data_IF_760069793509
#
_entry.id   IF_760069793509
#
_cell.length_a   1.000
_cell.length_b   1.000
_cell.length_c   1.000
_cell.angle_alpha   90.00
_cell.angle_beta   90.00
_cell.angle_gamma   90.00
#
_symmetry.space_group_name_H-M   'P 1'
#
loop_
_entity.id
_entity.type
_entity.pdbx_description
1 polymer ?
#
# COMPACT_ATOMS: atom_id res chain seq x y z
N UNK A 1 -16.54 33.78 6.68
CA UNK A 1 -15.68 32.73 7.17
C UNK A 1 -14.00 33.55 7.89
N UNK A 2 -13.81 33.72 8.94
CA UNK A 2 -12.39 34.48 8.96
C UNK A 2 -11.38 33.62 8.76
N UNK A 3 -9.91 34.10 7.98
CA UNK A 3 -9.15 33.67 7.24
C UNK A 3 -8.36 33.06 8.81
N UNK A 4 -8.52 33.46 9.78
CA UNK A 4 -7.84 32.75 10.75
C UNK A 4 -8.79 31.79 11.88
N UNK A 5 -9.94 31.57 11.68
CA UNK A 5 -10.67 30.27 11.75
C UNK A 5 -10.36 29.03 10.61
N UNK A 6 -10.28 29.66 9.05
CA UNK A 6 -9.83 28.50 8.57
C UNK A 6 -8.77 27.50 8.66
N UNK A 7 -7.04 28.77 8.82
CA UNK A 7 -5.96 28.49 9.37
C UNK A 7 -5.70 27.72 10.41
N UNK A 8 -6.89 27.74 11.35
CA UNK A 8 -6.59 26.51 12.87
C UNK A 8 -7.42 25.34 12.67
N UNK A 9 -8.29 25.00 11.52
CA UNK A 9 -8.63 23.49 11.16
C UNK A 9 -7.90 23.21 10.23
N UNK A 10 -6.86 24.11 9.56
CA UNK A 10 -6.12 23.31 8.54
C UNK A 10 -4.65 22.54 9.09
N UNK A 11 -4.42 23.65 10.44
CA UNK A 11 -3.23 23.14 11.38
C UNK A 11 -3.87 21.57 11.99
N UNK A 12 -5.17 21.91 12.98
CA UNK A 12 -5.56 20.58 13.64
C UNK A 12 -5.80 19.65 12.70
N UNK A 13 -6.26 19.31 11.64
CA UNK A 13 -6.59 18.27 10.63
C UNK A 13 -5.21 17.84 9.67
N UNK A 14 -4.34 19.01 9.82
CA UNK A 14 -2.83 18.70 9.84
C UNK A 14 -2.36 17.67 10.86
N UNK A 15 -2.52 18.05 12.28
CA UNK A 15 -1.97 17.47 13.28
C UNK A 15 -2.64 15.98 13.44
N UNK A 16 -3.93 15.71 12.88
CA UNK A 16 -4.32 14.67 13.22
C UNK A 16 -4.65 13.42 11.96
N UNK A 17 -3.56 13.99 11.14
CA UNK A 17 -3.31 13.82 9.49
C UNK A 17 -3.28 11.63 9.97
N UNK A 18 -4.05 10.86 9.77
CA UNK A 18 -3.54 9.20 9.95
C UNK A 18 -2.57 9.31 9.18
N UNK A 19 -1.47 8.70 9.53
CA UNK A 19 -0.21 8.35 8.92
C UNK A 19 -0.11 7.49 7.46
N UNK A 20 -1.26 6.44 7.72
CA UNK A 20 -1.76 5.57 6.74
C UNK A 20 -2.22 6.33 4.99
N UNK A 21 -2.66 7.42 5.44
CA UNK A 21 -4.09 7.74 4.40
C UNK A 21 -3.04 8.12 3.06
N UNK A 22 -1.65 7.90 2.87
CA UNK A 22 -1.50 7.96 1.24
C UNK A 22 -1.79 6.19 0.77
N UNK A 23 -2.52 5.10 1.72
CA UNK A 23 -2.93 4.02 1.35
C UNK A 23 -4.34 4.47 -0.10
N UNK A 24 -4.72 5.91 0.25
CA UNK A 24 -5.82 6.10 -0.84
C UNK A 24 -4.95 6.46 -2.21
N UNK A 25 -3.39 7.20 -2.35
CA UNK A 25 -2.16 7.20 -2.95
C UNK A 25 -2.51 5.84 -3.85
N UNK A 26 -1.78 4.68 -3.11
CA UNK A 26 -1.55 3.33 -3.63
C UNK A 26 -2.95 2.77 -3.95
N UNK A 27 -3.68 2.84 -3.74
CA UNK A 27 -5.37 2.68 -4.12
C UNK A 27 -5.66 2.95 -5.70
N UNK A 28 -5.51 4.60 -5.98
CA UNK A 28 -5.94 5.13 -6.71
C UNK A 28 -4.74 4.78 -8.19
N UNK A 29 -3.60 4.52 -7.74
CA UNK A 29 -2.58 4.71 -8.62
C UNK A 29 -2.65 3.50 -9.00
N UNK A 30 -2.92 2.23 -8.30
CA UNK A 30 -2.82 0.71 -8.92
C UNK A 30 -4.03 0.47 -9.38
N UNK A 31 -5.13 1.24 -9.26
CA UNK A 31 -6.09 0.86 -10.23
C UNK A 31 -5.99 1.99 -11.60
N UNK A 32 -5.78 3.04 -11.39
CA UNK A 32 -4.86 3.55 -12.83
C UNK A 32 -3.94 2.39 -13.75
N UNK A 33 -3.19 1.84 -12.80
CA UNK A 33 -1.87 0.80 -13.65
C UNK A 33 -2.90 -0.10 -14.32
N UNK A 34 -3.63 -0.64 -13.36
CA UNK A 34 -4.24 -1.98 -14.05
C UNK A 34 -5.57 -1.19 -15.05
N UNK A 35 -6.54 -0.31 -15.22
CA UNK A 35 -7.19 0.02 -16.60
C UNK A 35 -6.39 0.00 -17.23
N UNK A 36 -4.97 1.01 -17.44
CA UNK A 36 -4.35 1.08 -18.31
C UNK A 36 -3.35 -0.36 -18.82
N UNK A 37 -3.19 -1.13 -18.36
CA UNK A 37 -2.29 -2.43 -19.19
C UNK A 37 -3.46 -3.17 -19.61
N UNK A 38 -5.35 -3.31 -18.84
CA UNK A 38 -6.17 -3.14 -19.92
C UNK A 38 -6.61 -2.27 -21.67
N UNK A 39 -5.76 -1.55 -21.45
CA UNK A 39 -6.40 -0.68 -23.18
C UNK A 39 -7.25 0.17 -22.45
N UNK A 40 -7.59 0.53 -21.17
CA UNK A 40 -8.48 1.26 -21.20
C UNK A 40 -7.66 2.75 -20.44
N UNK A 41 -7.29 3.05 -21.05
CA UNK A 41 -6.60 5.10 -21.18
C UNK A 41 -7.45 5.81 -20.58
N UNK A 42 -8.63 6.35 -21.41
CA UNK A 42 -9.23 7.26 -20.73
C UNK A 42 -10.15 6.96 -19.49
N UNK A 43 -10.23 5.38 -19.12
CA UNK A 43 -11.05 5.52 -17.77
C UNK A 43 -9.40 5.24 -16.42
N UNK A 44 -8.44 5.12 -16.93
CA UNK A 44 -7.51 5.31 -16.18
C UNK A 44 -6.82 6.28 -15.45
N UNK A 45 -6.79 7.71 -16.54
CA UNK A 45 -6.86 8.96 -16.05
C UNK A 45 -7.41 9.55 -15.01
N UNK A 46 -8.72 9.47 -14.75
CA UNK A 46 -9.53 9.70 -13.36
C UNK A 46 -9.05 9.20 -11.58
N UNK A 47 -8.61 7.77 -11.91
CA UNK A 47 -7.87 7.35 -10.80
C UNK A 47 -6.37 7.99 -10.81
N UNK A 48 -5.82 8.14 -12.07
CA UNK A 48 -4.58 8.76 -12.04
C UNK A 48 -4.43 10.57 -11.40
N UNK A 49 -5.73 11.55 -11.93
CA UNK A 49 -5.76 12.26 -11.68
C UNK A 49 -5.97 12.74 -9.68
N UNK A 50 -7.05 11.66 -8.92
CA UNK A 50 -6.83 11.58 -7.63
C UNK A 50 -5.94 11.27 -7.28
N UNK A 51 -5.07 10.34 -7.94
CA UNK A 51 -3.72 9.79 -7.39
C UNK A 51 -2.82 10.94 -7.03
N UNK A 52 -2.45 12.09 -8.00
CA UNK A 52 -1.25 12.81 -8.31
C UNK A 52 -1.72 14.00 -7.33
N UNK A 53 -3.17 14.28 -7.24
CA UNK A 53 -4.02 15.29 -6.64
C UNK A 53 -4.01 15.19 -4.58
N UNK A 54 -4.24 14.19 -4.63
CA UNK A 54 -3.80 13.39 -3.01
C UNK A 54 -2.71 13.22 -2.68
N UNK A 55 -1.86 12.62 -3.68
CA UNK A 55 -0.26 12.54 -3.23
C UNK A 55 0.23 14.25 -2.84
N UNK A 56 -0.09 14.82 -3.41
CA UNK A 56 0.30 16.51 -3.28
C UNK A 56 -0.24 16.56 -2.43
N UNK A 57 -1.59 17.06 -2.01
CA UNK A 57 -1.97 17.30 -0.27
C UNK A 57 -1.66 16.76 0.28
N UNK A 58 -1.55 15.43 0.28
CA UNK A 58 -0.72 14.72 1.46
C UNK A 58 0.56 14.69 1.89
N UNK A 59 1.50 15.08 0.83
CA UNK A 59 2.83 15.57 0.76
C UNK A 59 3.05 16.46 1.72
N UNK A 60 2.09 17.44 1.47
CA UNK A 60 2.25 18.93 1.73
C UNK A 60 2.10 18.84 3.52
N UNK A 61 0.67 18.45 3.45
CA UNK A 61 0.23 18.21 4.93
C UNK A 61 1.34 17.68 6.18
N UNK A 62 1.56 16.55 5.42
CA UNK A 62 2.77 15.62 6.10
C UNK A 62 4.03 16.28 6.50
N UNK A 63 4.72 17.02 5.27
CA UNK A 63 5.94 17.30 5.39
C UNK A 63 5.58 18.88 6.40
N UNK A 64 4.41 19.84 6.36
CA UNK A 64 3.99 20.90 7.49
C UNK A 64 3.74 20.48 8.87
N UNK A 65 3.24 18.73 8.88
CA UNK A 65 3.14 18.30 10.21
C UNK A 65 4.57 17.48 10.97
N UNK A 66 5.39 17.35 9.81
CA UNK A 66 6.36 17.13 10.51
C UNK A 66 7.33 18.44 10.76
N UNK A 67 7.25 19.38 10.15
CA UNK A 67 8.10 21.10 10.01
C UNK A 67 7.04 21.51 11.97
N UNK A 68 5.89 21.36 12.31
CA UNK A 68 5.45 22.09 12.94
C UNK A 68 5.12 21.13 14.19
N UNK A 69 4.43 20.11 14.21
CA UNK A 69 3.38 18.90 14.72
C UNK A 69 4.53 17.79 15.11
N UNK A 70 5.79 17.92 15.61
CA UNK A 70 7.16 17.21 15.71
C UNK A 70 7.32 15.90 16.62
N UNK A 71 5.80 16.50 17.94
CA UNK A 71 5.89 16.00 18.70
C UNK A 71 4.56 14.77 18.60
N UNK A 72 3.60 15.07 17.29
CA UNK A 72 2.78 14.46 17.19
C UNK A 72 3.21 12.91 15.94
N UNK A 73 4.53 13.27 15.45
CA UNK A 73 5.04 12.61 14.80
C UNK A 73 5.29 11.75 15.27
N UNK A 74 6.07 12.04 16.62
CA UNK A 74 6.99 11.19 17.55
C UNK A 74 6.27 10.21 17.66
N UNK A 75 5.50 10.44 18.46
CA UNK A 75 3.88 9.88 18.86
C UNK A 75 3.51 8.98 18.10
N UNK A 76 3.42 9.01 16.92
CA UNK A 76 2.75 7.97 16.10
C UNK A 76 3.88 7.12 15.69
N UNK A 77 4.79 7.71 15.45
CA UNK A 77 6.38 7.04 15.15
C UNK A 77 6.44 5.55 16.18
N UNK A 78 6.23 6.22 17.85
CA UNK A 78 6.47 4.95 18.59
C UNK A 78 5.40 4.35 19.13
N UNK A 79 4.39 4.49 18.31
CA UNK A 79 2.81 3.43 18.45
C UNK A 79 2.88 2.27 17.46
N UNK A 80 3.58 1.29 17.84
CA UNK A 80 3.36 0.07 16.67
C UNK A 80 2.01 -0.03 15.97
N UNK A 81 0.69 0.71 16.08
CA UNK A 81 -0.66 0.30 15.41
C UNK A 81 -0.27 1.17 14.47
N UNK A 82 0.34 2.80 14.51
CA UNK A 82 0.50 3.71 13.61
C UNK A 82 1.49 4.03 13.21
N UNK A 83 2.39 3.46 13.48
CA UNK A 83 4.05 3.47 13.01
C UNK A 83 4.19 3.13 11.66
N UNK A 84 3.22 2.07 11.64
CA UNK A 84 3.42 1.18 10.18
C UNK A 84 3.02 1.83 9.11
N UNK A 85 1.93 2.76 9.42
CA UNK A 85 0.76 3.71 8.58
C UNK A 85 1.69 4.44 7.24
N UNK A 86 3.20 4.76 8.22
CA UNK A 86 4.01 6.05 7.10
C UNK A 86 4.51 5.13 6.19
N UNK A 87 4.46 3.66 6.20
CA UNK A 87 5.49 2.61 4.41
C UNK A 87 4.17 3.17 3.66
N UNK A 88 2.94 3.49 3.93
CA UNK A 88 1.91 3.73 2.92
C UNK A 88 3.12 5.19 1.83
N UNK A 89 3.29 5.97 2.46
CA UNK A 89 4.29 7.05 1.59
C UNK A 89 4.86 6.54 0.83
N UNK A 90 6.14 5.42 1.26
CA UNK A 90 6.48 4.78 0.18
C UNK A 90 6.08 4.19 -0.82
N UNK A 91 5.01 3.36 -0.20
CA UNK A 91 3.92 2.68 -1.00
C UNK A 91 4.09 3.29 -2.71
N UNK A 92 2.75 4.46 -1.84
CA UNK A 92 2.37 5.84 -2.48
C UNK A 92 3.13 6.06 -3.44
N UNK A 93 4.44 6.13 -3.17
CA UNK A 93 5.19 7.37 -4.17
C UNK A 93 5.78 6.41 -5.26
N UNK A 94 6.37 5.39 -4.96
CA UNK A 94 6.36 4.20 -6.14
C UNK A 94 5.55 3.96 -6.97
N UNK A 95 4.17 3.64 -6.63
CA UNK A 95 3.00 3.53 -7.44
C UNK A 95 2.73 4.60 -8.30
N UNK A 96 2.95 5.80 -7.94
CA UNK A 96 2.64 6.81 -8.33
C UNK A 96 3.85 7.11 -9.82
N UNK A 97 4.88 6.53 -9.29
CA UNK A 97 5.79 6.57 -10.45
C UNK A 97 5.89 5.44 -11.21
N UNK A 98 5.79 4.62 -10.99
CA UNK A 98 5.53 3.81 -12.14
C UNK A 98 4.13 4.32 -12.57
N UNK A 99 3.46 4.67 -12.21
CA UNK A 99 2.12 5.22 -13.10
C UNK A 99 2.94 5.94 -14.36
N UNK A 100 3.25 7.33 -13.82
CA UNK A 100 3.79 8.24 -14.93
C UNK A 100 5.11 7.49 -15.27
N UNK A 101 5.46 6.75 -15.32
CA UNK A 101 6.83 6.01 -15.85
C UNK A 101 6.00 5.36 -17.12
N UNK A 102 5.05 5.03 -16.65
CA UNK A 102 4.32 3.87 -18.05
C UNK A 102 3.68 5.57 -18.78
N UNK A 103 3.29 6.64 -19.05
CA UNK A 103 3.67 7.93 -19.67
C UNK A 103 4.64 8.68 -20.50
N UNK A 104 6.07 7.52 -20.13
CA UNK A 104 7.45 8.51 -20.41
C UNK A 104 7.88 9.28 -19.77
N UNK A 105 7.18 9.64 -18.13
CA UNK A 105 8.40 10.07 -17.32
C UNK A 105 9.13 9.73 -16.17
N UNK A 106 10.12 9.50 -16.55
CA UNK A 106 10.95 8.45 -16.27
C UNK A 106 11.93 9.03 -14.81
N UNK A 107 12.62 10.69 -15.35
CA UNK A 107 13.16 11.32 -14.73
C UNK A 107 11.93 11.45 -13.30
N UNK A 108 10.92 11.71 -13.14
CA UNK A 108 9.92 11.62 -11.91
C UNK A 108 9.82 10.53 -11.26
N UNK A 109 9.89 9.73 -11.84
CA UNK A 109 9.52 8.10 -11.18
C UNK A 109 10.81 7.65 -10.57
N UNK A 110 11.69 8.12 -10.89
CA UNK A 110 13.40 7.84 -10.53
C UNK A 110 13.49 8.78 -9.10
N UNK A 111 12.84 9.85 -9.17
CA UNK A 111 12.85 11.12 -8.02
C UNK A 111 11.85 10.28 -7.25
N UNK A 112 11.18 9.97 -7.29
CA UNK A 112 9.94 9.25 -6.12
C UNK A 112 10.79 7.93 -5.74
N UNK A 113 11.37 6.99 -6.97
CA UNK A 113 12.25 6.11 -6.10
C UNK A 113 13.08 5.87 -5.46
N UNK A 114 14.02 7.21 -5.50
CA UNK A 114 15.35 7.74 -4.93
C UNK A 114 14.72 8.10 -3.56
N UNK A 115 13.55 9.11 -3.56
CA UNK A 115 12.87 9.83 -1.79
C UNK A 115 12.05 8.46 -1.25
N UNK A 116 11.75 6.79 -1.64
CA UNK A 116 10.84 5.87 -1.12
C UNK A 116 12.01 5.39 -0.45
N UNK A 117 13.59 5.43 -1.47
CA UNK A 117 14.24 4.48 -1.18
C UNK A 117 14.46 4.96 0.26
N UNK A 118 15.06 5.97 0.22
CA UNK A 118 16.04 7.14 1.61
C UNK A 118 14.87 7.13 2.41
N UNK A 119 13.63 7.58 2.09
CA UNK A 119 12.67 6.74 3.32
C UNK A 119 12.49 5.52 4.12
N UNK A 120 12.89 4.53 3.33
CA UNK A 120 12.41 3.15 3.74
C UNK A 120 14.08 2.83 4.42
N UNK A 121 14.88 3.42 3.97
CA UNK A 121 16.35 3.06 5.05
C UNK A 121 16.11 3.68 5.98
N UNK A 122 15.42 5.00 6.54
CA UNK A 122 15.30 5.69 7.30
C UNK A 122 14.16 4.89 8.19
N UNK A 123 13.03 4.82 7.89
CA UNK A 123 11.96 4.36 8.64
C UNK A 123 11.85 2.90 9.31
N UNK A 124 12.68 1.66 8.04
CA UNK A 124 12.47 0.25 7.84
C UNK A 124 13.14 -0.14 8.83
N UNK A 125 14.40 0.65 9.65
CA UNK A 125 15.44 0.46 10.94
C UNK A 125 14.51 1.20 11.98
N UNK A 126 13.70 2.48 11.51
CA UNK A 126 13.76 3.11 12.97
C UNK A 126 11.94 2.53 13.94
N UNK A 127 10.98 2.03 12.84
CA UNK A 127 9.75 1.67 13.20
C UNK A 127 10.08 0.35 14.00
N UNK A 128 10.68 -0.73 13.22
CA UNK A 128 10.75 -1.97 14.08
C UNK A 128 11.16 -1.64 15.39
N UNK A 129 12.83 -0.84 15.30
CA UNK A 129 13.45 -0.39 16.69
C UNK A 129 12.08 0.12 17.72
N UNK A 130 11.30 0.91 17.45
CA UNK A 130 10.54 2.01 18.56
C UNK A 130 9.52 0.55 18.93
N UNK A 131 9.03 -0.38 18.06
CA UNK A 131 8.25 -1.43 18.17
C UNK A 131 8.34 -2.43 19.39
N UNK A 132 9.42 -2.71 18.81
CA UNK A 132 10.23 -3.80 19.34
C UNK A 132 11.22 -3.70 20.63
N UNK A 133 12.13 -2.66 20.84
CA UNK A 133 12.78 -2.45 21.66
C UNK A 133 12.91 -1.46 22.51
N UNK A 134 11.84 -0.77 22.44
CA UNK A 134 11.76 0.52 23.21
C UNK A 134 10.73 0.17 24.50
N UNK A 135 9.35 -0.91 24.13
CA UNK A 135 8.22 -0.75 24.85
C UNK A 135 8.87 -1.98 25.72
N UNK A 136 8.56 -1.87 27.50
CA UNK A 136 8.83 -2.51 28.27
C UNK A 136 7.21 -2.92 29.15
N UNK A 137 6.69 -2.71 28.46
CA UNK A 137 5.10 -2.43 29.58
C UNK A 137 3.99 -3.16 28.86
N UNK A 138 4.22 -3.88 27.23
CA UNK A 138 2.76 -4.86 27.04
C UNK A 138 4.10 -5.72 25.67
N UNK A 139 3.59 -7.14 25.50
CA UNK A 139 4.09 -7.85 24.84
C UNK A 139 4.07 -7.17 23.40
N UNK A 140 4.59 -6.92 22.38
CA UNK A 140 4.89 -6.26 20.75
C UNK A 140 3.73 -7.17 20.06
N UNK A 141 3.66 -8.52 20.47
CA UNK A 141 2.71 -9.20 19.80
C UNK A 141 1.20 -9.03 19.68
N UNK A 142 0.90 -8.28 21.09
CA UNK A 142 -0.31 -7.61 21.26
C UNK A 142 -1.13 -6.62 20.13
N UNK A 143 0.42 -5.83 19.46
CA UNK A 143 -0.44 -4.76 18.66
C UNK A 143 0.06 -5.49 17.23
N UNK A 144 0.43 -6.34 17.18
CA UNK A 144 0.64 -6.89 15.28
C UNK A 144 -0.93 -6.86 14.86
N UNK A 145 -1.14 -5.99 14.34
CA UNK A 145 -2.48 -6.07 12.81
C UNK A 145 -1.64 -6.16 11.19
N UNK A 146 -2.93 -5.79 10.50
CA UNK A 146 -2.58 -5.54 9.45
C UNK A 146 -2.37 -4.56 8.43
N UNK A 147 -1.74 -3.85 9.18
CA UNK A 147 -1.43 -2.75 8.95
C UNK A 147 -0.01 -2.92 8.70
N UNK A 148 0.99 -3.79 9.86
CA UNK A 148 2.52 -4.24 9.77
C UNK A 148 2.70 -4.75 8.25
N UNK A 149 1.94 -5.21 7.40
CA UNK A 149 1.80 -6.11 6.40
C UNK A 149 2.32 -4.95 5.49
N UNK A 150 1.80 -3.55 5.44
CA UNK A 150 2.42 -2.30 4.97
C UNK A 150 3.94 -1.61 4.90
N UNK A 151 4.46 -2.67 5.51
CA UNK A 151 6.07 -2.77 5.43
C UNK A 151 6.91 -3.00 4.48
N UNK A 152 5.79 -4.62 3.76
CA UNK A 152 6.17 -5.24 3.49
C UNK A 152 6.08 -5.09 1.61
N UNK A 153 4.90 -4.32 1.87
CA UNK A 153 4.03 -2.90 0.69
C UNK A 153 5.19 -2.47 -0.16
N UNK A 154 5.68 -1.64 0.76
CA UNK A 154 6.85 -0.15 1.05
C UNK A 154 8.08 -0.87 0.50
N UNK A 155 8.98 -1.87 0.27
CA UNK A 155 10.17 -2.32 0.08
C UNK A 155 9.78 -3.69 -1.31
N UNK A 156 8.42 -3.93 -1.40
CA UNK A 156 7.84 -4.91 -2.48
C UNK A 156 7.84 -3.18 -3.41
N UNK A 157 7.15 -2.65 -3.41
CA UNK A 157 6.75 -1.26 -4.04
C UNK A 157 8.46 -0.80 -4.98
N UNK A 158 8.91 -0.58 -4.23
CA UNK A 158 10.49 -0.27 -4.62
C UNK A 158 11.08 -1.19 -5.66
N UNK A 159 10.59 -2.68 -5.29
CA UNK A 159 10.93 -3.44 -6.12
C UNK A 159 10.46 -3.49 -7.89
N UNK A 160 9.27 -3.00 -7.83
CA UNK A 160 8.32 -3.21 -8.84
C UNK A 160 8.63 -1.45 -9.91
N UNK A 161 8.72 -0.61 -8.74
CA UNK A 161 9.47 0.65 -9.34
C UNK A 161 10.62 0.57 -10.04
N UNK A 162 11.60 0.20 -9.73
CA UNK A 162 13.39 -0.14 -9.93
C UNK A 162 13.16 -1.05 -11.22
N UNK A 163 11.90 -2.07 -11.19
CA UNK A 163 11.84 -3.05 -12.43
C UNK A 163 11.43 -2.42 -13.59
N UNK A 164 10.18 -1.47 -13.63
CA UNK A 164 9.60 -0.72 -14.58
C UNK A 164 10.44 0.02 -14.65
N UNK A 165 11.99 0.91 -14.40
CA UNK A 165 12.46 1.69 -15.01
C UNK A 165 13.85 0.94 -15.24
N UNK A 166 14.25 -0.28 -15.06
CA UNK A 166 15.22 -0.57 -15.79
C UNK A 166 15.50 -0.65 -17.08
N UNK A 167 14.29 -0.86 -17.53
CA UNK A 167 14.76 -1.04 -19.89
C UNK A 167 14.64 0.47 -19.67
N UNK A 168 14.12 1.48 -19.77
CA UNK A 168 13.89 2.74 -19.61
C UNK A 168 15.46 3.56 -19.39
N UNK A 169 16.51 3.32 -18.36
CA UNK A 169 17.34 4.11 -18.13
C UNK A 169 18.45 3.41 -18.04
N UNK A 170 19.39 3.07 -19.35
CA UNK A 170 20.57 2.21 -19.72
C UNK A 170 21.45 2.26 -18.71
N UNK A 171 21.77 3.79 -18.31
CA UNK A 171 22.89 3.91 -17.58
C UNK A 171 22.77 3.42 -15.99
N UNK A 172 21.37 3.05 -15.73
CA UNK A 172 20.64 2.65 -14.48
C UNK A 172 20.97 1.09 -13.96
N UNK A 173 20.99 0.53 -15.26
CA UNK A 173 20.07 -0.77 -15.44
C UNK A 173 20.84 -1.99 -14.58
N UNK A 174 22.00 -2.14 -14.25
CA UNK A 174 22.58 -2.60 -13.03
C UNK A 174 22.10 -2.22 -11.68
N UNK A 175 22.20 -1.15 -11.70
CA UNK A 175 22.01 -0.74 -9.97
C UNK A 175 20.54 -0.96 -9.43
N UNK A 176 19.11 -0.72 -10.73
CA UNK A 176 18.00 -0.84 -10.92
C UNK A 176 17.37 -2.20 -10.30
N UNK A 177 18.28 -2.93 -11.01
CA UNK A 177 18.22 -4.73 -10.94
C UNK A 177 18.60 -5.46 -9.90
N UNK A 178 19.82 -4.68 -9.41
CA UNK A 178 20.50 -4.84 -7.82
C UNK A 178 19.07 -4.67 -7.28
N UNK A 179 18.58 -3.29 -7.01
CA UNK A 179 17.64 -3.06 -6.34
C UNK A 179 16.34 -3.42 -6.24
N UNK A 180 16.09 -3.97 -7.49
CA UNK A 180 14.98 -4.63 -7.81
C UNK A 180 14.88 -6.11 -6.57
N UNK A 181 15.50 -6.42 -7.23
CA UNK A 181 15.81 -8.31 -6.40
C UNK A 181 16.58 -8.16 -5.16
N UNK A 182 17.01 -7.12 -4.46
CA UNK A 182 17.44 -6.67 -3.40
C UNK A 182 15.96 -6.15 -2.40
N UNK A 183 15.79 -5.34 -2.71
CA UNK A 183 14.13 -5.20 -2.50
C UNK A 183 12.80 -6.34 -2.68
N UNK A 184 12.88 -6.97 -3.37
CA UNK A 184 12.06 -8.55 -3.46
C UNK A 184 12.05 -9.07 -2.48
N UNK A 185 13.48 -9.63 -2.47
CA UNK A 185 14.25 -10.73 -1.58
C UNK A 185 13.98 -10.34 -0.14
N UNK A 186 14.42 -8.84 0.21
CA UNK A 186 13.74 -8.51 2.21
C UNK A 186 12.58 -8.47 2.05
N UNK A 187 11.50 -8.19 1.15
CA UNK A 187 9.54 -8.05 1.16
C UNK A 187 9.50 -9.24 1.53
N UNK A 188 9.94 -10.90 1.20
CA UNK A 188 9.41 -11.83 1.03
C UNK A 188 9.88 -12.21 2.04
N UNK A 189 10.98 -12.20 3.18
CA UNK A 189 11.76 -12.18 4.29
C UNK A 189 10.54 -11.63 5.20
N UNK A 190 10.24 -10.22 4.91
CA UNK A 190 9.52 -9.44 5.86
C UNK A 190 7.61 -10.01 5.61
N UNK A 191 7.85 -10.42 4.97
CA UNK A 191 6.30 -11.21 4.78
C UNK A 191 6.03 -12.59 5.44
N UNK A 192 7.14 -13.28 5.32
CA UNK A 192 7.14 -14.63 6.43
C UNK A 192 7.44 -13.76 7.58
N UNK A 193 8.31 -13.18 8.07
CA UNK A 193 8.12 -12.57 9.81
C UNK A 193 7.06 -11.75 10.12
N UNK A 194 6.36 -11.22 9.51
CA UNK A 194 4.64 -10.33 9.56
C UNK A 194 3.72 -11.09 9.86
N UNK A 195 3.92 -12.05 8.67
CA UNK A 195 2.51 -12.67 8.86
C UNK A 195 2.83 -14.30 9.91
N UNK A 196 4.04 -14.56 10.62
CA UNK A 196 4.15 -15.64 11.67
C UNK A 196 3.58 -14.87 13.06
N UNK A 197 4.15 -12.84 13.40
CA UNK A 197 3.55 -12.12 13.95
C UNK A 197 2.66 -12.23 14.31
N UNK A 198 1.48 -11.89 12.97
CA UNK A 198 -0.41 -11.59 13.12
C UNK A 198 -0.56 -12.95 13.40
N UNK A 199 -0.27 -13.90 12.75
CA UNK A 199 -0.81 -15.02 13.16
C UNK A 199 -0.27 -15.68 14.19
N UNK A 200 0.43 -15.88 15.31
CA UNK A 200 0.79 -15.51 16.68
C UNK A 200 -0.11 -15.11 17.33
N UNK A 201 -0.44 -13.41 17.18
CA UNK A 201 -1.45 -12.68 17.70
C UNK A 201 -3.00 -13.36 17.36
N UNK A 202 -3.06 -13.74 16.73
CA UNK A 202 -4.58 -14.23 16.29
C UNK A 202 -4.68 -15.46 16.81
N UNK A 203 -3.71 -16.14 17.21
CA UNK A 203 -3.41 -17.50 18.74
C UNK A 203 -3.66 -16.89 19.90
N UNK A 204 -2.81 -16.53 19.78
CA UNK A 204 -2.29 -15.89 21.51
C UNK A 204 -3.74 -15.07 22.13
N UNK A 205 -4.41 -13.90 21.49
CA UNK A 205 -5.27 -12.95 21.87
C UNK A 205 -6.93 -13.21 21.42
N UNK A 206 -8.27 -12.74 21.86
CA UNK A 206 -9.09 -12.94 21.93
C UNK A 206 -9.43 -12.27 20.47
N UNK A 207 -10.00 -12.67 19.84
CA UNK A 207 -10.33 -11.97 18.42
C UNK A 207 -11.31 -10.96 18.43
N UNK A 208 -11.94 -9.78 18.60
CA UNK A 208 -13.22 -9.36 18.59
C UNK A 208 -13.48 -9.03 17.59
N UNK A 209 -14.74 -8.91 17.24
CA UNK A 209 -14.73 -8.29 15.44
C UNK A 209 -14.85 -6.97 15.36
N UNK A 210 -14.21 -5.89 16.14
CA UNK A 210 -14.09 -4.57 15.68
C UNK A 210 -12.27 -5.03 15.49
N UNK A 211 -11.79 -5.58 16.07
CA UNK A 211 -10.55 -6.10 15.40
C UNK A 211 -9.78 -6.19 14.32
N UNK A 212 -11.10 -6.98 13.50
CA UNK A 212 -10.99 -7.52 11.88
C UNK A 212 -11.17 -5.90 11.13
N UNK A 213 -9.99 -4.88 11.45
CA UNK A 213 -9.80 -3.92 10.88
C UNK A 213 -9.61 -4.09 9.17
N UNK A 214 -9.94 -2.86 8.23
CA UNK A 214 -9.73 -2.80 6.76
C UNK A 214 -8.28 -3.45 6.47
N UNK A 215 -7.08 -3.37 7.13
CA UNK A 215 -5.81 -3.39 6.92
C UNK A 215 -5.37 -5.01 6.92
N UNK A 216 -6.21 -5.73 7.55
CA UNK A 216 -6.02 -7.66 7.04
C UNK A 216 -5.79 -7.61 5.53
N UNK A 217 -7.00 -6.66 4.67
CA UNK A 217 -6.49 -6.70 3.51
C UNK A 217 -5.28 -6.82 2.66
N UNK A 218 -4.70 -5.64 3.28
CA UNK A 218 -2.91 -6.14 2.78
C UNK A 218 -2.24 -7.08 3.26
N UNK A 219 -2.46 -8.01 4.13
CA UNK A 219 -1.64 -9.56 4.05
C UNK A 219 -2.21 -10.12 2.42
N UNK A 220 -2.91 -9.72 1.71
CA UNK A 220 -3.27 -10.84 0.65
C UNK A 220 -2.74 -9.40 -0.76
N UNK A 221 -2.64 -8.19 -0.34
CA UNK A 221 -2.40 -7.39 -1.14
C UNK A 221 -0.85 -7.10 -1.15
N UNK A 222 0.04 -7.86 0.20
CA UNK A 222 1.75 -7.98 -0.26
C UNK A 222 1.77 -8.93 -0.81
N UNK A 223 1.71 -10.05 -0.61
CA UNK A 223 1.47 -11.17 -1.87
C UNK A 223 1.50 -10.92 -2.79
N UNK A 224 0.28 -10.03 -3.12
CA UNK A 224 0.15 -9.69 -4.63
C UNK A 224 0.94 -8.96 -5.39
N UNK A 225 1.54 -7.19 -4.28
CA UNK A 225 2.84 -7.03 -5.30
C UNK A 225 4.37 -7.57 -4.99
N UNK A 226 4.22 -8.33 -4.06
CA UNK A 226 5.53 -9.57 -4.19
C UNK A 226 5.98 -10.33 -5.38
N UNK A 227 4.15 -10.98 -5.94
CA UNK A 227 3.87 -11.49 -7.34
C UNK A 227 4.30 -10.25 -8.42
N UNK A 228 4.03 -9.09 -8.34
CA UNK A 228 3.93 -7.97 -9.44
C UNK A 228 5.46 -7.69 -9.37
N UNK A 229 6.26 -7.57 -8.52
CA UNK A 229 7.90 -7.67 -8.48
C UNK A 229 8.27 -8.52 -9.10
N UNK A 230 7.45 -10.00 -8.75
CA UNK A 230 8.87 -10.91 -9.18
C UNK A 230 8.57 -11.34 -10.38
N UNK A 231 7.28 -10.86 -11.33
CA UNK A 231 6.88 -11.40 -12.27
C UNK A 231 7.96 -10.13 -13.41
N UNK A 232 7.71 -9.00 -12.52
CA UNK A 232 8.76 -7.59 -13.41
C UNK A 232 10.28 -8.14 -13.27
N UNK A 233 10.75 -8.68 -12.53
CA UNK A 233 12.22 -9.24 -12.10
C UNK A 233 12.29 -10.25 -13.23
N UNK A 234 11.38 -11.20 -13.37
CA UNK A 234 11.45 -12.63 -14.14
C UNK A 234 11.68 -11.74 -16.02
N UNK A 235 10.73 -10.77 -16.32
CA UNK A 235 10.64 -10.24 -17.33
C UNK A 235 11.86 -9.15 -17.36
N UNK A 236 13.28 -8.94 -16.53
CA UNK A 236 14.15 -8.03 -16.61
C UNK A 236 14.61 -8.88 -17.83
N UNK A 237 15.78 -7.61 -18.48
CA UNK A 237 16.90 -8.40 -19.55
C UNK A 237 17.87 -9.44 -18.21
N UNK A 238 18.40 -10.02 -18.84
CA UNK A 238 19.69 -10.90 -18.30
C UNK A 238 20.83 -9.69 -17.73
N UNK A 239 20.87 -10.18 -16.33
CA UNK A 239 22.10 -9.53 -15.56
C UNK A 239 22.35 -10.29 -14.18
N UNK A 240 23.56 -10.89 -13.75
CA UNK A 240 24.18 -11.52 -13.09
C UNK A 240 23.14 -11.73 -12.02
N UNK A 241 23.11 -11.08 -11.23
CA UNK A 241 21.91 -11.01 -10.02
C UNK A 241 20.42 -11.47 -10.33
N UNK A 242 19.78 -11.83 -11.43
CA UNK A 242 18.71 -11.93 -12.29
C UNK A 242 18.66 -12.93 -12.69
N UNK A 243 19.85 -13.38 -13.66
CA UNK A 243 20.31 -14.84 -14.21
C UNK A 243 20.21 -15.83 -12.75
N UNK A 244 20.60 -15.32 -11.83
CA UNK A 244 21.19 -16.46 -9.82
C UNK A 244 19.91 -16.66 -9.32
N UNK A 245 18.94 -15.53 -9.69
CA UNK A 245 17.71 -15.52 -9.12
C UNK A 245 16.03 -16.12 -9.43
N UNK A 246 16.73 -15.70 -10.74
CA UNK A 246 15.11 -15.77 -11.92
C UNK A 246 14.18 -17.33 -11.53
N UNK A 247 14.86 -18.35 -11.55
CA UNK A 247 14.23 -19.27 -11.70
C UNK A 247 13.33 -19.86 -10.15
N UNK A 248 14.27 -19.20 -9.16
CA UNK A 248 13.67 -19.30 -7.69
C UNK A 248 12.19 -18.18 -7.42
N UNK A 249 12.52 -17.00 -8.00
CA UNK A 249 11.39 -15.81 -8.04
C UNK A 249 10.01 -16.48 -8.71
N UNK A 250 10.72 -17.19 -9.48
CA UNK A 250 9.43 -17.69 -10.98
C UNK A 250 8.73 -17.98 -9.96
N UNK A 251 8.92 -19.63 -9.68
CA UNK A 251 8.58 -20.62 -9.14
C UNK A 251 7.64 -19.83 -7.09
N UNK A 252 8.41 -18.83 -6.57
CA UNK A 252 7.81 -18.29 -5.28
C UNK A 252 6.73 -17.49 -5.97
N UNK A 253 7.16 -16.65 -6.99
CA UNK A 253 5.40 -16.22 -7.55
C UNK A 253 4.42 -17.06 -7.76
N UNK A 254 4.84 -17.96 -7.83
CA UNK A 254 3.27 -18.54 -8.43
C UNK A 254 2.80 -19.62 -6.63
N UNK A 255 3.41 -19.44 -5.58
CA UNK A 255 3.35 -19.87 -4.37
C UNK A 255 2.03 -18.85 -3.71
N UNK A 256 3.15 -17.35 -4.01
CA UNK A 256 2.68 -16.04 -3.55
C UNK A 256 1.27 -15.91 -3.82
N UNK A 257 0.83 -16.25 -5.33
CA UNK A 257 -0.18 -16.00 -5.69
C UNK A 257 -1.51 -16.91 -5.36
N UNK A 258 -1.08 -18.29 -5.20
CA UNK A 258 -1.76 -19.76 -5.06
C UNK A 258 -2.22 -18.91 -3.36
N UNK A 259 -1.43 -18.77 -2.97
CA UNK A 259 -1.54 -18.11 -0.94
C UNK A 259 -2.83 -16.81 -1.08
N UNK A 260 -2.32 -15.79 -1.97
CA UNK A 260 -3.19 -14.72 -1.82
C UNK A 260 -4.21 -15.07 -2.42
N UNK A 261 -4.45 -15.97 -3.22
CA UNK A 261 -6.13 -16.35 -3.80
C UNK A 261 -6.86 -17.00 -2.42
N UNK A 262 -6.00 -17.72 -1.71
CA UNK A 262 -6.53 -18.69 -0.44
C UNK A 262 -6.93 -17.19 0.12
N UNK A 263 -6.36 -16.48 0.41
CA UNK A 263 -6.51 -15.70 1.42
C UNK A 263 -7.45 -15.27 1.50
N UNK A 264 -8.34 -14.68 0.03
CA UNK A 264 -9.35 -14.15 -0.33
C UNK A 264 -11.01 -14.66 0.43
N UNK A 265 -11.31 -15.77 0.21
CA UNK A 265 -12.42 -16.34 1.36
C UNK A 265 -12.33 -15.88 2.43
N UNK A 266 -11.27 -16.42 3.14
CA UNK A 266 -11.08 -15.93 4.43
C UNK A 266 -11.22 -14.36 5.03
N UNK A 267 -10.77 -13.60 4.43
CA UNK A 267 -10.89 -11.77 4.37
C UNK A 267 -12.21 -11.44 3.52
N UNK A 268 -12.49 -11.88 3.02
CA UNK A 268 -14.06 -12.04 2.75
C UNK A 268 -15.73 -12.56 3.66
N UNK A 269 -14.95 -13.59 4.59
CA UNK A 269 -15.89 -14.03 5.69
C UNK A 269 -15.66 -13.54 6.90
N UNK A 270 -14.17 -12.85 7.09
CA UNK A 270 -14.04 -11.73 7.98
C UNK A 270 -15.02 -10.28 8.02
N UNK A 271 -15.08 -9.77 6.68
CA UNK A 271 -15.80 -8.46 6.85
C UNK A 271 -17.29 -9.03 7.06
N UNK A 272 -17.59 -10.29 6.17
CA UNK A 272 -19.52 -10.57 6.46
C UNK A 272 -19.46 -10.88 7.98
N UNK A 273 -18.69 -11.69 8.36
CA UNK A 273 -18.60 -11.38 10.12
C UNK A 273 -18.83 -10.49 10.96
N UNK A 274 -17.82 -9.30 10.68
CA UNK A 274 -17.85 -8.08 11.47
C UNK A 274 -19.14 -7.41 11.02
N UNK A 275 -19.67 -6.99 9.41
CA UNK A 275 -20.76 -6.10 9.13
C UNK A 275 -21.97 -6.68 9.28
N UNK A 276 -21.99 -8.22 8.98
CA UNK A 276 -23.42 -8.38 8.76
C UNK A 276 -23.66 -9.54 9.99
N UNK A 277 -23.21 -10.12 11.03
CA UNK A 277 -23.44 -10.99 11.84
C UNK A 277 -22.86 -10.28 13.48
N UNK A 278 -21.98 -9.47 13.76
CA UNK A 278 -21.75 -8.34 14.34
C UNK A 278 -22.40 -7.27 14.54
N UNK A 279 -22.55 -7.18 13.20
CA UNK A 279 -23.65 -5.61 13.06
C UNK A 279 -22.70 -4.43 13.19
N UNK A 280 -21.44 -4.32 12.55
CA UNK A 280 -20.63 -3.35 12.65
C UNK A 280 -20.49 -1.91 11.92
N UNK A 281 -21.64 -1.02 12.06
CA UNK A 281 -21.52 0.26 10.97
C UNK A 281 -20.49 0.38 10.58
N UNK A 282 -20.79 0.57 8.66
CA UNK A 282 -20.19 0.75 7.66
C UNK A 282 -20.03 2.05 7.21
N UNK A 283 -18.90 2.45 8.30
CA UNK A 283 -18.74 4.60 8.49
C UNK A 283 -17.66 4.68 7.55
N UNK A 284 -17.39 5.86 6.73
CA UNK A 284 -16.02 5.95 6.04
C UNK A 284 -15.12 6.10 7.34
N UNK A 285 -14.19 5.08 7.07
CA UNK A 285 -12.84 5.54 7.37
C UNK A 285 -11.68 5.09 6.82
N UNK A 286 -10.54 5.70 6.78
CA UNK A 286 -9.60 6.16 6.38
C UNK A 286 -9.15 4.73 5.94
N UNK A 287 -8.97 3.80 6.16
CA UNK A 287 -8.42 2.86 6.26
C UNK A 287 -9.42 1.63 5.28
N UNK A 288 -10.33 2.43 4.82
CA UNK A 288 -11.19 1.50 3.79
C UNK A 288 -10.35 1.21 2.19
N UNK A 289 -9.53 2.87 2.13
CA UNK A 289 -8.38 2.38 1.01
C UNK A 289 -7.53 1.25 1.36
N UNK A 290 -7.17 0.35 2.42
CA UNK A 290 -6.72 -0.28 2.50
C UNK A 290 -7.03 -1.74 2.25
N UNK A 291 -8.34 -2.03 1.73
CA UNK A 291 -9.08 -2.83 0.65
C UNK A 291 -8.53 -2.78 -0.14
N UNK A 292 -8.76 -1.43 -1.22
CA UNK A 292 -9.23 -1.06 -2.86
C UNK A 292 -7.35 -1.19 -3.10
N UNK A 293 -6.80 -1.27 -2.65
CA UNK A 293 -5.04 -1.19 -2.68
C UNK A 293 -4.79 -2.99 -2.89
N UNK A 294 -5.06 -3.60 -2.15
CA UNK A 294 -4.83 -5.26 -2.53
C UNK A 294 -6.22 -5.62 -3.95
N UNK A 295 -7.11 -5.35 -3.65
CA UNK A 295 -8.04 -5.82 -4.81
C UNK A 295 -7.21 -5.09 -5.98
N UNK A 296 -6.86 -4.09 -6.42
CA UNK A 296 -6.29 -3.73 -7.60
C UNK A 296 -5.10 -4.06 -7.83
N UNK A 297 -3.64 -4.17 -6.82
CA UNK A 297 -3.01 -5.08 -7.14
C UNK A 297 -2.92 -6.53 -7.13
N UNK A 298 -4.41 -7.11 -6.52
CA UNK A 298 -4.05 -8.82 -7.29
C UNK A 298 -4.43 -9.01 -8.65
N UNK A 299 -5.35 -7.80 -9.06
CA UNK A 299 -5.64 -7.78 -10.41
C UNK A 299 -4.19 -7.62 -11.25
N UNK A 300 -3.75 -6.87 -11.17
CA UNK A 300 -2.73 -5.89 -11.91
C UNK A 300 -1.58 -7.48 -11.47
N UNK A 301 -1.05 -8.14 -10.61
CA UNK A 301 -0.34 -9.03 -10.38
C UNK A 301 -0.69 -10.18 -11.23
N UNK A 302 -2.24 -10.41 -11.59
CA UNK A 302 -2.40 -11.67 -11.74
C UNK A 302 -2.16 -11.21 -12.89
N UNK A 303 -2.71 -9.88 -14.26
CA UNK A 303 -2.23 -10.06 -15.45
C UNK A 303 -1.10 -10.18 -15.72
N UNK A 304 -0.11 -9.49 -14.82
CA UNK A 304 1.73 -9.72 -15.36
C UNK A 304 1.61 -10.89 -15.11
N UNK A 305 1.37 -11.61 -14.43
CA UNK A 305 1.72 -13.10 -14.15
C UNK A 305 1.81 -14.18 -15.09
N UNK A 306 0.16 -14.36 -16.00
CA UNK A 306 -0.30 -14.45 -17.17
C UNK A 306 0.79 -14.30 -18.44
N UNK A 307 1.97 -12.97 -18.47
CA UNK A 307 2.09 -12.77 -19.09
C UNK A 307 3.69 -13.19 -19.51
N UNK A 308 3.87 -13.57 -18.25
CA UNK A 308 5.21 -14.38 -17.54
C UNK A 308 5.29 -15.83 -17.64
N UNK A 309 4.52 -16.53 -17.36
CA UNK A 309 4.35 -18.04 -17.06
C UNK A 309 3.44 -18.84 -17.68
N UNK A 310 2.96 -17.99 -18.34
CA UNK A 310 1.60 -18.95 -19.84
C UNK A 310 0.23 -19.03 -18.76
N UNK A 311 0.16 -18.52 -17.92
CA UNK A 311 -1.04 -18.82 -17.23
C UNK A 311 -2.36 -18.08 -17.08
N UNK A 312 -3.10 -18.97 -18.26
CA UNK A 312 -4.14 -18.15 -18.50
C UNK A 312 -5.46 -17.75 -17.28
N UNK A 313 -5.21 -18.41 -16.39
CA UNK A 313 -6.73 -18.53 -15.48
C UNK A 313 -5.89 -17.13 -14.28
N UNK A 314 -4.65 -16.66 -14.29
CA UNK A 314 -4.33 -15.73 -13.51
C UNK A 314 -4.34 -14.49 -13.86
N UNK A 315 -4.58 -14.43 -15.72
CA UNK A 315 -4.86 -13.71 -16.47
C UNK A 315 -6.38 -13.04 -16.64
N UNK A 316 -7.48 -13.86 -16.42
CA UNK A 316 -8.77 -13.67 -16.83
C UNK A 316 -9.20 -13.48 -15.09
N UNK A 317 -8.31 -14.10 -13.98
CA UNK A 317 -8.70 -13.34 -12.61
C UNK A 317 -8.34 -11.92 -12.39
N UNK A 318 -7.53 -11.77 -13.36
CA UNK A 318 -6.90 -10.37 -13.32
C UNK A 318 -8.17 -9.02 -14.15
N UNK A 319 -8.56 -10.02 -14.96
CA UNK A 319 -9.36 -9.09 -15.83
C UNK A 319 -10.50 -8.63 -15.43
N UNK A 320 -11.16 -9.41 -14.37
CA UNK A 320 -12.22 -9.24 -13.87
C UNK A 320 -11.91 -8.57 -12.57
N UNK A 321 -10.65 -8.91 -11.45
CA UNK A 321 -10.78 -8.15 -10.74
C UNK A 321 -10.44 -6.94 -11.07
N UNK A 322 -10.26 -6.58 -12.05
CA UNK A 322 -9.61 -4.95 -12.24
C UNK A 322 -10.95 -3.84 -12.07
N UNK A 323 -12.10 -4.11 -12.56
CA UNK A 323 -13.46 -3.94 -12.63
C UNK A 323 -13.66 -4.14 -11.10
N UNK A 324 -13.88 -5.11 -10.44
CA UNK A 324 -14.30 -5.29 -8.88
C UNK A 324 -13.28 -3.73 -8.12
N UNK A 325 -12.00 -3.44 -8.40
CA UNK A 325 -11.09 -2.56 -7.79
C UNK A 325 -11.63 -1.12 -8.14
N UNK A 326 -11.73 -1.00 -9.18
CA UNK A 326 -12.28 0.21 -9.82
C UNK A 326 -13.67 0.57 -9.27
N UNK A 327 -15.05 -0.95 -9.26
CA UNK A 327 -15.96 -0.33 -8.24
C UNK A 327 -15.92 -0.18 -6.91
N UNK A 328 -15.13 -0.63 -6.03
CA UNK A 328 -14.84 -0.68 -4.56
C UNK A 328 -13.88 0.64 -4.47
N UNK A 329 -12.68 1.41 -5.27
CA UNK A 329 -12.18 2.29 -5.84
C UNK A 329 -13.69 4.07 -5.63
N UNK A 330 -14.82 3.50 -6.28
CA UNK A 330 -15.48 4.47 -6.52
C UNK A 330 -16.18 5.01 -5.63
N UNK A 331 -16.92 3.55 -4.62
CA UNK A 331 -17.93 3.73 -3.77
C UNK A 331 -16.94 4.24 -2.61
N UNK A 332 -15.51 3.88 -2.28
CA UNK A 332 -15.04 4.47 -1.06
C UNK A 332 -14.88 6.25 -1.59
N UNK A 333 -14.75 6.34 -2.62
CA UNK A 333 -14.05 7.90 -3.10
C UNK A 333 -15.23 8.74 -3.19
N UNK A 334 -16.71 8.16 -2.95
CA UNK A 334 -18.03 8.47 -3.08
C UNK A 334 -18.28 9.08 -1.21
N UNK A 335 -18.01 7.72 -0.82
CA UNK A 335 -17.86 7.80 0.83
C UNK A 335 -16.92 8.67 1.13
N UNK A 336 -16.00 9.12 0.76
CA UNK A 336 -15.10 9.99 1.42
C UNK A 336 -15.32 11.35 1.22
N UNK A 337 -16.03 11.85 -0.25
CA UNK A 337 -16.36 12.62 -0.68
C UNK A 337 -17.66 13.39 0.06
N UNK A 338 -18.79 12.30 0.62
CA UNK A 338 -19.84 12.69 1.25
C UNK A 338 -19.26 12.70 3.04
N UNK A 339 -18.17 12.05 3.21
CA UNK A 339 -17.96 12.11 4.77
C UNK A 339 -17.23 13.90 5.12
N UNK A 340 -16.43 14.09 3.36
CA UNK A 340 -15.76 15.16 3.77
C UNK A 340 -16.30 16.90 3.70
N UNK A 341 -17.87 16.43 2.52
CA UNK A 341 -19.02 17.19 2.65
C UNK A 341 -19.59 17.78 3.85
N UNK A 342 -20.27 16.42 4.51
CA UNK A 342 -20.94 16.47 5.92
C UNK A 342 -20.28 17.49 6.74
N UNK A 343 -18.92 17.08 6.53
CA UNK A 343 -17.78 17.74 7.94
C UNK A 343 -17.52 19.58 7.25
N UNK A 344 -17.88 19.84 5.69
CA UNK A 344 -17.84 20.84 6.00
C UNK A 344 -18.98 22.10 6.20
N UNK A 345 -20.16 21.14 6.15
CA UNK A 345 -21.49 21.70 6.39
C UNK A 345 -22.14 21.86 7.78
N UNK A 346 -21.43 20.83 8.66
CA UNK A 346 -21.64 20.82 10.06
C UNK A 346 -20.34 21.33 10.75
N UNK A 347 -20.07 22.74 11.28
CA UNK A 347 -18.77 22.94 11.17
C UNK A 347 -18.83 23.04 13.09
N UNK A 348 -19.94 22.73 13.51
CA UNK A 348 -19.73 22.77 15.41
C UNK A 348 -20.38 21.67 16.30
N UNK A 349 -20.63 20.80 16.26
CA UNK A 349 -21.35 19.61 16.79
C UNK A 349 -20.18 18.79 17.61
N UNK A 350 -18.87 18.48 17.41
CA UNK A 350 -18.33 17.60 18.29
C UNK A 350 -16.95 18.61 18.72
N UNK A 351 -17.56 19.54 19.55
CA UNK A 351 -16.92 20.71 20.92
C UNK A 351 -17.52 20.56 22.04
N UNK A 352 -18.05 19.40 22.45
CA UNK A 352 -18.54 19.21 23.51
C UNK A 352 -17.72 17.69 24.83
#
# INVERSE_FOLDING_TARGET
MSSAGAARRLDEAARRLAPGYFALVMASGIVSIGLDQHGRHLLSVLPLLVCGVSYAVLLVLSGWRVLVHRDAVRADLADPNRGFGFFTFIAGSNVLGVRVAMDGHHAVALVLLAVAGAAWLVLGYLIPWTAVMVRHTRPALGAADGTWFTWVVAVQSMAVSAATLEPAVPGLRHALAATAVFSWSVGVFLYAAVGVMVSARLLAYDLRATDLTPPYWIAMGATAISVLAGARIVDMRPSPMVEATRGLIAGVVVLLWAFGTWLIPVLVAAGWWRHRVHRVPLVYESSLWAIVFPLGMYAVAGTSLARVDDLPLAGAVGAVGIWIALAAWGVTLLAMLAHLSHAAVRPGADSG
#
